data_IF_433713703897
#
_entry.id   IF_433713703897
#
_cell.length_a   1.000
_cell.length_b   1.000
_cell.length_c   1.000
_cell.angle_alpha   90.00
_cell.angle_beta   90.00
_cell.angle_gamma   90.00
#
_symmetry.space_group_name_H-M   'P 1'
#
loop_
_entity.id
_entity.type
_entity.pdbx_description
1 polymer ?
#
# COMPACT_ATOMS: atom_id res chain seq x y z
N UNK A 1 7.15 -18.93 -24.25
CA UNK A 1 6.45 -18.80 -23.00
C UNK A 1 6.40 -17.68 -22.83
N UNK A 2 4.98 -16.85 -22.72
CA UNK A 2 4.71 -14.86 -22.94
C UNK A 2 4.49 -14.63 -21.31
N UNK A 3 4.85 -13.44 -20.73
CA UNK A 3 4.69 -12.84 -19.21
C UNK A 3 4.10 -11.31 -19.74
N UNK A 4 2.68 -11.31 -18.57
CA UNK A 4 2.08 -10.47 -18.49
C UNK A 4 1.04 -9.67 -17.74
N UNK A 5 0.91 -8.83 -17.31
CA UNK A 5 0.14 -8.42 -15.43
C UNK A 5 -1.35 -8.65 -16.12
N UNK A 6 -1.82 -9.29 -15.33
CA UNK A 6 -3.80 -9.56 -15.10
C UNK A 6 -3.91 -9.53 -13.88
N UNK A 7 -4.60 -9.09 -13.55
CA UNK A 7 -5.12 -9.36 -12.42
C UNK A 7 -7.13 -8.83 -12.56
N UNK A 8 -7.50 -8.32 -11.37
CA UNK A 8 -9.36 -8.30 -11.71
C UNK A 8 -9.60 -7.12 -12.12
N UNK A 9 -8.48 -5.81 -12.15
CA UNK A 9 -9.00 -4.70 -12.93
C UNK A 9 -8.12 -4.19 -14.49
N UNK A 10 -6.79 -5.18 -14.05
CA UNK A 10 -6.27 -5.27 -14.93
C UNK A 10 -6.64 -6.52 -16.00
N UNK A 11 -7.19 -6.21 -16.72
CA UNK A 11 -8.35 -7.96 -17.99
C UNK A 11 -7.95 -7.54 -19.19
N UNK A 12 -7.35 -6.37 -19.64
CA UNK A 12 -6.87 -6.10 -21.19
C UNK A 12 -6.35 -7.30 -22.04
N UNK A 13 -5.90 -8.38 -21.21
CA UNK A 13 -5.04 -9.78 -22.10
C UNK A 13 -6.65 -10.60 -22.32
N UNK A 14 -7.48 -10.49 -21.84
CA UNK A 14 -8.73 -11.42 -21.46
C UNK A 14 -10.04 -10.41 -22.57
N UNK A 15 -9.72 -9.09 -22.09
CA UNK A 15 -11.02 -8.72 -22.93
C UNK A 15 -10.56 -7.41 -24.04
N UNK A 16 -9.74 -7.51 -24.29
CA UNK A 16 -9.09 -6.77 -25.33
C UNK A 16 -8.65 -6.78 -26.68
N UNK A 17 -8.88 -6.52 -27.95
CA UNK A 17 -8.76 -7.32 -29.01
C UNK A 17 -7.12 -6.99 -28.89
N UNK A 18 -6.39 -7.65 -29.52
CA UNK A 18 -4.85 -7.42 -29.78
C UNK A 18 -4.61 -6.36 -31.18
N UNK A 19 -3.87 -5.68 -31.51
CA UNK A 19 -4.01 -5.09 -32.16
C UNK A 19 -3.49 -5.70 -33.73
N UNK A 20 -4.65 -5.36 -34.47
CA UNK A 20 -4.49 -5.68 -35.75
C UNK A 20 -4.91 -7.25 -35.87
N UNK A 21 -5.37 -7.89 -34.75
CA UNK A 21 -6.13 -8.83 -34.80
C UNK A 21 -7.47 -8.81 -34.29
N UNK A 22 -8.33 -10.24 -34.55
CA UNK A 22 -9.66 -9.87 -33.55
C UNK A 22 -9.70 -10.66 -32.47
N UNK A 23 -8.54 -11.77 -32.43
CA UNK A 23 -8.24 -12.26 -30.69
C UNK A 23 -7.48 -11.58 -29.51
N UNK A 24 -8.25 -11.83 -28.37
CA UNK A 24 -7.12 -11.33 -27.87
C UNK A 24 -5.68 -11.96 -27.29
N UNK A 25 -5.12 -11.67 -26.21
CA UNK A 25 -3.83 -11.84 -26.00
C UNK A 25 -3.32 -13.52 -25.61
N UNK A 26 -4.45 -13.84 -24.82
CA UNK A 26 -4.94 -15.29 -24.14
C UNK A 26 -5.49 -16.10 -25.23
N UNK A 27 -6.39 -15.72 -26.29
CA UNK A 27 -6.76 -16.53 -27.04
C UNK A 27 -5.89 -16.97 -28.04
N UNK A 28 -5.23 -15.39 -29.24
CA UNK A 28 -3.95 -16.10 -29.39
C UNK A 28 -2.87 -16.75 -28.95
N UNK A 29 -2.31 -16.61 -27.40
CA UNK A 29 -1.83 -17.70 -26.85
C UNK A 29 -1.94 -19.40 -27.07
N UNK A 30 -3.50 -18.89 -26.68
CA UNK A 30 -3.87 -20.26 -26.67
C UNK A 30 -4.06 -21.10 -28.00
N UNK A 31 -4.51 -20.70 -29.15
CA UNK A 31 -3.83 -20.90 -30.35
C UNK A 31 -2.83 -21.33 -30.54
N UNK A 32 -1.94 -20.96 -30.54
CA UNK A 32 -0.72 -20.82 -30.55
C UNK A 32 0.15 -22.08 -29.48
N UNK A 33 -0.33 -22.58 -28.79
CA UNK A 33 0.15 -23.30 -27.58
C UNK A 33 1.01 -22.56 -26.67
N UNK A 34 1.41 -21.53 -26.76
CA UNK A 34 2.51 -20.62 -25.74
C UNK A 34 1.54 -20.59 -24.16
N UNK A 35 2.67 -21.40 -23.40
CA UNK A 35 2.10 -20.91 -21.87
C UNK A 35 2.03 -19.60 -21.49
N UNK A 36 0.80 -19.02 -20.48
CA UNK A 36 1.01 -17.81 -20.35
C UNK A 36 1.31 -17.60 -19.18
N UNK A 37 1.90 -16.67 -18.61
CA UNK A 37 2.65 -16.45 -17.20
C UNK A 37 1.90 -14.96 -16.70
N UNK A 38 0.99 -15.04 -15.65
CA UNK A 38 0.74 -13.83 -15.45
C UNK A 38 1.51 -13.61 -14.35
N UNK A 39 1.61 -12.36 -13.57
CA UNK A 39 2.02 -11.01 -12.81
C UNK A 39 1.13 -10.25 -12.29
N UNK A 40 1.74 -10.12 -10.79
CA UNK A 40 1.04 -8.86 -9.89
C UNK A 40 -0.50 -9.15 -9.74
N UNK A 41 -1.14 -10.46 -9.43
CA UNK A 41 -2.24 -10.97 -9.48
C UNK A 41 -3.07 -10.37 -8.50
N UNK A 42 -2.31 -9.59 -7.30
CA UNK A 42 -3.11 -8.98 -6.19
C UNK A 42 -2.65 -7.83 -6.11
N UNK A 43 -2.12 -7.05 -7.05
CA UNK A 43 -1.38 -5.99 -7.19
C UNK A 43 -2.14 -4.82 -8.53
N UNK A 44 -2.72 -4.27 -8.08
CA UNK A 44 -3.61 -3.87 -9.49
C UNK A 44 -3.27 -2.32 -9.50
N UNK A 45 -3.58 -1.91 -10.33
CA UNK A 45 -3.25 0.14 -10.92
C UNK A 45 -4.22 -0.01 -11.48
N UNK A 46 -5.73 0.49 -11.43
CA UNK A 46 -6.79 0.96 -11.91
C UNK A 46 -6.44 2.17 -12.69
N UNK A 47 -6.95 1.82 -13.68
CA UNK A 47 -6.75 3.22 -14.76
C UNK A 47 -6.97 4.30 -14.93
N UNK A 48 -8.61 4.30 -13.95
CA UNK A 48 -9.39 5.70 -13.34
C UNK A 48 -8.57 6.31 -11.85
N UNK A 49 -7.53 5.47 -11.30
CA UNK A 49 -7.15 5.81 -9.62
C UNK A 49 -5.54 6.09 -9.69
N UNK A 50 -5.08 7.42 -9.19
CA UNK A 50 -3.95 7.20 -9.05
C UNK A 50 -3.29 6.23 -7.67
N UNK A 51 -2.67 5.47 -7.76
CA UNK A 51 -2.14 4.44 -6.72
C UNK A 51 -2.31 2.78 -7.14
N UNK A 52 -1.58 2.30 -6.58
CA UNK A 52 -1.58 0.59 -6.53
C UNK A 52 -2.80 0.48 -5.57
N UNK A 53 -3.17 -0.44 -5.34
CA UNK A 53 -4.24 -1.20 -5.23
C UNK A 53 -4.20 -2.61 -4.35
N UNK A 54 -4.25 -2.85 -3.45
CA UNK A 54 -3.53 -4.30 -3.01
C UNK A 54 -5.02 -5.15 -2.91
N UNK A 55 -4.91 -6.64 -3.38
CA UNK A 55 -6.44 -7.18 -3.56
C UNK A 55 -5.82 -8.47 -2.24
N UNK A 56 -5.67 -7.69 -1.19
CA UNK A 56 -5.27 -8.29 0.21
C UNK A 56 -5.46 -7.82 1.20
N UNK A 57 -6.52 -8.33 3.07
CA UNK A 57 -6.67 -7.42 4.03
C UNK A 57 -5.42 -6.75 3.83
N UNK A 58 -5.06 -5.77 4.27
CA UNK A 58 -4.30 -4.69 5.19
C UNK A 58 -4.01 -5.34 6.31
N UNK A 59 -2.70 -5.07 6.65
CA UNK A 59 -2.35 -5.67 8.07
C UNK A 59 -2.07 -4.33 8.72
N UNK A 60 -2.74 -3.90 9.87
CA UNK A 60 -1.90 -2.90 10.89
C UNK A 60 -2.30 -3.45 12.21
N UNK A 61 -1.48 -2.73 13.15
CA UNK A 61 -1.61 -3.19 14.51
C UNK A 61 -2.68 -1.77 15.02
N UNK A 62 -3.89 -2.41 15.79
CA UNK A 62 -4.75 -1.02 16.53
C UNK A 62 -4.57 -0.18 17.25
N UNK A 63 -4.40 0.60 17.16
CA UNK A 63 -4.19 2.01 17.98
C UNK A 63 -5.10 2.86 18.66
N UNK A 64 -4.95 2.77 19.90
CA UNK A 64 -6.68 3.20 20.62
C UNK A 64 -6.32 5.13 21.06
N UNK A 65 -5.30 5.47 20.88
CA UNK A 65 -4.88 6.67 20.97
C UNK A 65 -5.66 7.39 19.76
N UNK A 66 -6.42 8.64 20.26
CA UNK A 66 -7.06 9.18 18.88
C UNK A 66 -6.11 9.83 18.22
N UNK A 67 -6.27 10.44 16.91
CA UNK A 67 -5.08 11.63 15.86
C UNK A 67 -4.63 12.71 16.49
N UNK A 68 -5.67 13.63 17.54
CA UNK A 68 -5.43 15.16 17.77
C UNK A 68 -4.86 14.88 18.96
N UNK A 69 -5.07 13.96 19.41
CA UNK A 69 -3.89 13.67 21.22
C UNK A 69 -2.67 13.61 20.88
N UNK A 70 -2.40 12.70 19.73
CA UNK A 70 -1.07 12.14 19.29
C UNK A 70 -0.26 13.81 18.70
N UNK A 71 -0.94 14.14 17.80
CA UNK A 71 -0.74 15.38 16.84
C UNK A 71 0.12 16.43 17.88
N UNK A 72 -1.10 17.19 18.90
CA UNK A 72 -0.67 17.82 19.67
C UNK A 72 0.36 17.03 20.54
N UNK A 73 1.00 16.02 21.49
CA UNK A 73 1.71 16.21 21.56
C UNK A 73 3.16 15.95 20.98
N UNK A 74 3.03 15.94 19.53
CA UNK A 74 4.54 15.47 19.05
C UNK A 74 4.50 17.10 18.11
N UNK A 75 3.79 17.99 18.24
CA UNK A 75 3.72 19.28 18.20
C UNK A 75 4.55 20.13 19.32
N UNK A 76 3.75 19.97 20.39
CA UNK A 76 4.39 20.14 21.77
C UNK A 76 5.95 19.95 21.25
N UNK A 77 6.63 18.99 21.33
CA UNK A 77 8.07 18.91 21.47
C UNK A 77 8.71 19.26 20.19
N UNK A 78 8.40 19.19 19.18
CA UNK A 78 8.49 20.51 17.72
C UNK A 78 8.56 21.85 18.20
N UNK A 79 7.68 22.22 19.26
CA UNK A 79 7.89 22.95 19.84
C UNK A 79 9.12 24.08 20.53
N UNK A 80 9.30 22.46 21.48
CA UNK A 80 10.26 22.44 22.40
C UNK A 80 11.60 22.75 21.53
N UNK A 81 11.99 21.62 20.45
CA UNK A 81 12.84 21.87 19.46
C UNK A 81 13.12 23.11 19.31
N UNK A 82 12.34 24.21 18.74
CA UNK A 82 12.46 25.41 18.21
C UNK A 82 12.88 26.43 18.85
N UNK A 83 12.42 26.44 20.45
CA UNK A 83 13.20 26.57 21.21
C UNK A 83 14.58 26.40 22.15
N UNK A 84 14.80 25.55 22.14
CA UNK A 84 15.82 24.84 23.20
C UNK A 84 16.92 24.19 22.36
N UNK A 85 16.68 24.08 21.03
CA UNK A 85 17.72 23.77 20.09
C UNK A 85 18.13 23.94 18.81
N UNK A 86 17.41 24.41 18.25
CA UNK A 86 17.36 25.23 17.05
C UNK A 86 17.54 26.02 16.55
N UNK A 87 18.17 27.33 17.38
CA UNK A 87 19.42 28.04 17.27
C UNK A 87 20.86 27.70 17.76
N UNK A 88 21.20 26.07 18.24
CA UNK A 88 22.54 25.90 18.23
C UNK A 88 23.31 25.56 17.04
N UNK A 89 22.12 25.28 15.50
CA UNK A 89 22.27 25.01 14.23
C UNK A 89 22.34 25.58 14.19
N UNK A 90 23.59 26.00 13.04
CA UNK A 90 24.18 27.23 11.96
C UNK A 90 23.34 26.87 11.09
N UNK A 91 22.61 28.06 10.84
CA UNK A 91 22.03 27.86 8.95
C UNK A 91 23.06 28.87 8.33
N UNK A 92 23.32 28.06 7.29
CA UNK A 92 23.85 28.94 5.82
C UNK A 92 23.36 29.05 4.59
N UNK A 93 22.04 29.64 5.41
CA UNK A 93 21.18 30.73 4.45
C UNK A 93 20.70 29.31 2.86
N UNK A 94 20.91 28.17 3.12
CA UNK A 94 20.78 27.33 1.59
C UNK A 94 19.63 26.31 2.31
N UNK A 95 18.62 25.85 1.96
CA UNK A 95 17.33 24.57 2.41
C UNK A 95 16.66 25.14 3.68
N UNK A 96 16.20 24.11 3.63
CA UNK A 96 15.45 24.40 5.31
C UNK A 96 16.13 24.99 6.13
N UNK A 97 15.65 25.66 6.85
CA UNK A 97 15.99 26.73 8.52
C UNK A 97 15.87 25.26 9.25
N UNK A 98 16.57 25.78 10.44
CA UNK A 98 16.83 24.50 11.26
C UNK A 98 15.24 24.35 12.17
N UNK A 99 14.75 25.62 12.55
CA UNK A 99 13.24 25.49 13.25
C UNK A 99 12.37 24.97 12.35
N UNK A 100 12.65 24.72 11.30
CA UNK A 100 11.42 24.27 10.42
C UNK A 100 11.92 22.31 10.19
N UNK A 101 13.12 21.65 10.63
CA UNK A 101 13.52 20.27 10.38
C UNK A 101 12.72 19.36 10.51
N UNK A 102 12.12 19.59 12.07
CA UNK A 102 10.85 18.50 12.74
C UNK A 102 9.46 19.40 12.55
N UNK A 103 8.92 19.60 11.67
CA UNK A 103 7.29 20.52 11.67
C UNK A 103 6.46 19.58 10.91
N UNK A 104 6.72 18.17 11.37
CA UNK A 104 6.11 17.28 10.79
C UNK A 104 5.00 16.67 11.06
N UNK A 105 4.45 17.41 12.43
CA UNK A 105 3.26 17.15 13.12
C UNK A 105 1.80 18.10 11.91
N UNK A 106 2.72 19.48 11.61
CA UNK A 106 1.70 20.22 10.64
C UNK A 106 1.49 19.73 8.97
N UNK A 107 2.72 19.03 8.86
CA UNK A 107 2.75 18.45 7.63
C UNK A 107 1.92 17.05 7.60
N UNK A 108 2.13 16.16 8.83
CA UNK A 108 1.45 14.74 8.39
C UNK A 108 -0.27 15.30 8.87
N UNK A 109 -0.67 16.39 9.80
CA UNK A 109 -2.28 16.79 9.54
C UNK A 109 -3.15 17.22 8.34
N UNK A 110 -1.89 17.62 7.39
CA UNK A 110 -2.36 18.49 6.27
C UNK A 110 -2.32 17.19 5.10
N UNK A 111 -1.56 16.34 5.72
CA UNK A 111 -1.26 14.86 3.84
C UNK A 111 -2.47 13.67 4.62
N UNK A 112 -3.04 13.49 5.61
CA UNK A 112 -3.51 12.50 6.21
C UNK A 112 -5.17 12.79 5.73
N UNK A 113 -5.49 13.89 5.08
CA UNK A 113 -6.31 14.27 4.55
C UNK A 113 -6.66 13.59 2.80
N UNK A 114 -5.54 13.84 2.31
CA UNK A 114 -5.09 13.63 1.07
C UNK A 114 -4.64 11.77 1.07
N UNK A 115 -4.39 11.17 1.93
CA UNK A 115 -4.25 9.59 1.94
C UNK A 115 -5.28 9.30 1.39
N UNK A 116 -5.07 8.09 0.10
CA UNK A 116 -6.11 7.90 -0.49
C UNK A 116 -6.56 5.92 -0.11
N UNK A 117 -5.10 5.13 0.41
CA UNK A 117 -4.83 4.09 0.94
C UNK A 117 -3.84 3.63 1.20
N UNK A 118 -3.86 2.17 1.98
CA UNK A 118 -2.64 1.99 2.75
C UNK A 118 -0.95 2.55 1.99
N UNK A 119 -1.24 1.58 0.45
CA UNK A 119 -0.60 1.78 -0.50
C UNK A 119 0.41 3.22 -0.98
N UNK A 120 -0.75 4.10 -1.01
CA UNK A 120 -0.21 5.69 -0.95
C UNK A 120 0.19 5.96 -0.07
N UNK A 121 -0.04 5.65 1.68
CA UNK A 121 0.63 5.83 2.93
C UNK A 121 1.75 5.49 2.97
N UNK A 122 2.38 4.29 2.80
CA UNK A 122 3.27 3.56 2.88
C UNK A 122 4.58 4.29 1.55
N UNK A 123 4.04 4.19 0.74
CA UNK A 123 4.62 5.56 -0.38
C UNK A 123 5.09 6.37 0.15
N UNK A 124 4.48 7.31 0.93
CA UNK A 124 4.74 8.53 1.53
C UNK A 124 5.89 8.59 2.36
N UNK A 125 5.56 7.62 3.59
CA UNK A 125 6.80 7.01 4.95
C UNK A 125 7.38 6.80 4.59
N UNK A 126 7.90 5.89 3.25
CA UNK A 126 9.25 5.39 2.62
C UNK A 126 9.87 6.34 2.27
N UNK A 127 9.39 7.36 1.30
CA UNK A 127 9.96 8.19 0.31
C UNK A 127 10.07 9.30 0.34
N UNK A 128 9.19 9.94 1.34
CA UNK A 128 9.21 11.52 2.10
C UNK A 128 9.55 11.21 3.87
N UNK A 129 9.00 10.97 4.36
CA UNK A 129 8.84 11.21 6.03
C UNK A 129 10.42 10.36 6.52
N UNK A 130 10.30 9.26 6.23
CA UNK A 130 11.29 8.67 7.17
C UNK A 130 13.11 8.89 6.65
N UNK A 131 13.10 9.35 5.27
CA UNK A 131 14.48 9.73 4.71
C UNK A 131 14.80 11.28 5.36
N UNK A 132 13.51 12.04 5.48
CA UNK A 132 13.17 13.52 6.57
C UNK A 132 13.95 13.56 7.65
N UNK A 133 13.21 12.58 8.44
CA UNK A 133 13.33 11.86 9.84
C UNK A 133 14.82 12.24 10.26
N UNK A 134 15.46 10.97 9.55
CA UNK A 134 16.63 10.14 9.38
C UNK A 134 17.41 11.35 9.37
N UNK A 135 17.57 12.18 8.05
CA UNK A 135 18.46 13.55 7.61
C UNK A 135 18.59 14.34 9.39
N UNK A 136 17.11 14.85 9.69
CA UNK A 136 16.87 15.87 10.35
C UNK A 136 17.73 15.66 11.72
N UNK A 137 17.56 14.11 11.85
CA UNK A 137 18.13 13.71 13.51
C UNK A 137 19.73 13.59 13.23
N UNK A 138 20.15 13.22 11.95
CA UNK A 138 21.72 13.05 11.89
C UNK A 138 22.28 14.66 11.47
N UNK A 139 21.96 15.65 11.02
CA UNK A 139 22.14 16.89 11.08
C UNK A 139 22.22 17.24 12.77
N UNK A 140 21.18 17.33 13.26
CA UNK A 140 20.72 17.99 14.50
C UNK A 140 21.46 17.11 15.43
N UNK A 141 22.19 15.90 15.58
CA UNK A 141 23.00 15.12 16.69
C UNK A 141 24.48 15.26 16.40
N UNK A 142 25.31 16.07 15.09
CA UNK A 142 26.21 16.39 15.00
C UNK A 142 26.77 17.90 15.58
N UNK A 143 25.90 18.51 15.72
CA UNK A 143 25.90 20.04 16.67
C UNK A 143 25.53 20.22 17.78
N UNK A 144 24.96 18.84 18.22
CA UNK A 144 24.34 18.77 20.37
C UNK A 144 25.87 17.82 20.57
N UNK A 145 26.42 17.33 19.95
CA UNK A 145 28.00 17.03 20.87
C UNK A 145 28.53 17.56 21.61
N UNK A 146 28.42 19.09 21.56
CA UNK A 146 29.21 20.52 21.89
C UNK A 146 28.23 21.03 23.53
N UNK A 147 27.80 20.19 24.20
CA UNK A 147 27.20 20.48 25.71
C UNK A 147 25.58 20.05 26.10
N UNK A 148 24.81 20.08 24.77
CA UNK A 148 23.43 19.45 25.17
C UNK A 148 23.09 18.07 24.67
N UNK A 149 24.18 17.02 24.86
CA UNK A 149 23.89 15.64 24.44
C UNK A 149 23.36 14.71 25.11
N UNK A 150 22.54 15.05 26.55
CA UNK A 150 21.78 14.35 27.34
C UNK A 150 20.34 14.93 27.03
N UNK A 151 20.06 15.90 26.99
CA UNK A 151 18.69 16.98 26.72
C UNK A 151 18.30 16.16 25.43
N UNK A 152 19.30 16.26 24.44
CA UNK A 152 19.11 16.19 23.14
C UNK A 152 18.53 14.62 23.33
N UNK A 153 18.98 13.72 23.88
CA UNK A 153 19.09 12.30 23.83
C UNK A 153 17.68 12.35 24.01
N UNK A 154 17.37 12.44 25.48
CA UNK A 154 16.37 12.95 26.07
C UNK A 154 14.75 13.03 24.91
N UNK A 155 15.46 14.28 24.90
CA UNK A 155 14.18 14.83 23.49
C UNK A 155 14.13 13.50 22.32
N UNK A 156 14.92 13.57 21.61
CA UNK A 156 14.72 12.70 20.33
C UNK A 156 14.06 11.44 20.85
N UNK A 157 13.99 10.55 22.02
CA UNK A 157 13.60 9.42 22.50
C UNK A 157 12.41 9.55 22.76
N UNK A 158 11.75 11.03 23.18
CA UNK A 158 10.52 11.06 23.22
C UNK A 158 9.49 11.29 22.00
N UNK A 159 10.63 12.01 21.06
CA UNK A 159 9.92 12.36 19.70
C UNK A 159 9.94 11.24 18.99
N UNK A 160 10.67 10.60 18.83
CA UNK A 160 10.87 9.58 17.98
C UNK A 160 9.72 8.48 18.59
N UNK A 161 9.42 8.32 19.28
CA UNK A 161 8.36 7.30 20.41
C UNK A 161 6.97 7.66 20.10
N UNK A 162 6.24 8.94 20.65
CA UNK A 162 5.58 9.86 20.26
C UNK A 162 5.09 10.02 18.50
N UNK A 163 6.35 10.14 17.58
CA UNK A 163 6.17 10.30 16.35
C UNK A 163 5.95 8.66 15.52
N UNK A 164 6.46 7.64 16.01
CA UNK A 164 5.97 6.64 15.58
C UNK A 164 4.76 6.03 16.00
N UNK A 165 3.79 6.41 16.94
CA UNK A 165 2.62 5.92 17.46
C UNK A 165 1.90 7.13 16.53
N UNK A 166 2.05 8.71 15.92
CA UNK A 166 1.67 8.93 14.80
C UNK A 166 1.25 8.45 13.98
N UNK A 167 2.59 7.79 13.41
CA UNK A 167 2.97 7.42 12.00
C UNK A 167 1.76 5.83 11.91
N UNK A 168 1.70 5.20 12.98
CA UNK A 168 0.64 3.89 13.42
C UNK A 168 -0.70 4.25 13.02
N UNK A 169 -0.91 5.79 13.97
CA UNK A 169 -2.41 6.37 13.58
C UNK A 169 -3.08 6.40 12.30
N UNK A 170 -2.07 6.90 11.83
CA UNK A 170 -2.25 7.50 10.16
C UNK A 170 -2.42 6.05 9.50
N UNK A 171 -1.22 5.42 9.80
CA UNK A 171 -1.29 3.86 8.74
C UNK A 171 -2.45 3.19 9.19
N UNK A 172 -2.83 3.03 9.97
CA UNK A 172 -4.75 2.29 10.87
C UNK A 172 -5.67 2.94 9.90
N UNK A 173 -5.87 4.59 9.63
CA UNK A 173 -6.54 5.37 8.99
C UNK A 173 -7.15 4.77 7.35
N UNK A 174 -5.98 4.92 6.92
CA UNK A 174 -5.23 4.36 5.75
C UNK A 174 -5.69 2.86 5.33
N UNK A 175 -5.06 1.96 6.65
CA UNK A 175 -5.32 0.66 6.14
C UNK A 175 -7.25 0.51 6.36
N UNK A 176 -8.09 1.12 7.01
CA UNK A 176 -9.38 1.03 7.40
C UNK A 176 -10.27 2.09 5.86
N UNK A 177 -9.60 2.96 5.57
CA UNK A 177 -9.72 3.36 4.00
C UNK A 177 -9.43 1.85 3.13
N UNK A 178 -8.52 1.37 3.02
CA UNK A 178 -8.50 0.67 1.82
C UNK A 178 -9.52 -0.51 2.33
N UNK A 179 -9.73 -1.04 3.56
CA UNK A 179 -10.70 -2.27 3.69
C UNK A 179 -11.96 -1.88 3.01
N UNK A 180 -12.68 -0.76 3.76
CA UNK A 180 -14.09 -0.51 2.94
C UNK A 180 -13.94 -0.52 1.43
N UNK A 181 -12.62 -0.07 0.55
CA UNK A 181 -12.59 -0.29 -0.66
C UNK A 181 -13.22 -1.92 -0.98
N UNK A 182 -12.15 -2.32 -0.42
CA UNK A 182 -12.30 -3.69 -1.01
C UNK A 182 -13.33 -4.94 -0.65
N UNK A 183 -13.74 -4.39 0.79
CA UNK A 183 -15.07 -4.51 0.62
C UNK A 183 -16.41 -4.25 -0.16
N UNK A 184 -16.63 -3.38 -0.96
CA UNK A 184 -16.78 -3.07 -2.07
C UNK A 184 -16.66 -4.21 -3.22
N UNK A 185 -15.01 -4.47 -3.23
CA UNK A 185 -15.12 -5.58 -4.60
C UNK A 185 -15.50 -6.51 -4.31
N UNK A 186 -15.26 -7.06 -3.12
CA UNK A 186 -15.56 -8.41 -2.80
C UNK A 186 -17.00 -8.60 -2.91
N UNK A 187 -17.76 -7.79 -2.40
CA UNK A 187 -19.69 -7.55 -2.44
C UNK A 187 -20.01 -7.55 -3.79
N UNK A 188 -18.76 -7.20 -4.89
CA UNK A 188 -19.22 -7.51 -6.40
C UNK A 188 -19.19 -8.91 -6.66
N UNK A 189 -17.80 -9.55 -6.33
CA UNK A 189 -17.58 -10.38 -6.79
C UNK A 189 -18.09 -11.82 -6.44
N UNK A 190 -19.01 -11.42 -4.88
CA UNK A 190 -19.46 -12.42 -4.14
C UNK A 190 -21.50 -12.42 -4.91
N UNK A 191 -21.47 -11.54 -5.84
CA UNK A 191 -22.77 -11.56 -6.81
C UNK A 191 -22.33 -12.45 -7.83
N UNK A 192 -21.27 -13.10 -8.44
CA UNK A 192 -20.71 -13.36 -9.53
C UNK A 192 -19.97 -14.57 -9.16
N UNK A 193 -20.10 -15.11 -7.80
CA UNK A 193 -19.31 -16.29 -7.28
C UNK A 193 -20.14 -17.44 -6.75
N UNK A 194 -20.17 -18.51 -6.95
CA UNK A 194 -20.80 -19.35 -6.26
C UNK A 194 -20.36 -19.17 -4.53
N UNK A 195 -21.75 -19.44 -3.84
CA UNK A 195 -22.54 -19.01 -2.73
C UNK A 195 -21.26 -19.46 -1.76
N UNK A 196 -20.55 -20.85 -1.82
CA UNK A 196 -19.53 -21.41 -1.04
C UNK A 196 -18.12 -21.13 -0.99
N UNK A 197 -18.49 -19.79 -1.93
CA UNK A 197 -16.60 -18.97 -2.00
C UNK A 197 -17.06 -18.00 -0.97
N UNK A 198 -18.34 -17.46 -0.53
CA UNK A 198 -18.63 -15.65 -0.44
C UNK A 198 -17.84 -15.43 1.09
N UNK A 199 -17.81 -16.59 1.59
CA UNK A 199 -17.04 -16.42 3.00
C UNK A 199 -15.13 -16.45 2.85
N UNK A 200 -14.68 -16.75 1.65
CA UNK A 200 -13.15 -16.74 1.03
C UNK A 200 -12.47 -15.26 1.44
N UNK A 201 -11.48 -15.11 1.36
CA UNK A 201 -10.52 -14.05 1.73
C UNK A 201 -10.82 -13.67 0.40
N UNK A 202 -9.99 -12.25 -0.20
CA UNK A 202 -10.65 -11.41 -1.35
C UNK A 202 -9.41 -11.86 -2.82
N UNK A 203 -7.57 -12.25 -1.63
CA UNK A 203 -7.34 -12.98 -2.53
C UNK A 203 -7.30 -14.29 -3.03
N UNK A 204 -7.66 -15.15 -2.04
CA UNK A 204 -7.97 -16.27 -2.79
C UNK A 204 -9.10 -15.86 -4.02
N UNK A 205 -10.07 -15.49 -3.78
CA UNK A 205 -10.71 -14.90 -4.88
C UNK A 205 -10.54 -14.71 -5.87
N UNK A 206 -9.82 -13.65 -6.40
CA UNK A 206 -9.11 -12.98 -6.87
C UNK A 206 -8.23 -14.11 -7.69
N UNK A 207 -6.96 -14.41 -7.04
CA UNK A 207 -6.36 -15.28 -7.68
C UNK A 207 -6.81 -16.97 -8.41
N UNK A 208 -8.36 -17.57 -7.51
CA UNK A 208 -8.86 -18.64 -8.19
C UNK A 208 -9.72 -17.85 -9.89
N UNK A 209 -10.24 -16.79 -9.84
CA UNK A 209 -10.65 -16.05 -11.22
C UNK A 209 -9.50 -16.54 -12.17
N UNK A 210 -8.54 -15.80 -11.68
CA UNK A 210 -6.99 -15.81 -12.62
C UNK A 210 -7.12 -17.12 -13.08
N UNK A 211 -6.75 -18.07 -12.16
CA UNK A 211 -6.12 -19.46 -12.90
C UNK A 211 -7.35 -20.46 -13.66
N UNK A 212 -8.44 -20.30 -13.03
CA UNK A 212 -9.93 -20.84 -13.97
C UNK A 212 -9.72 -19.57 -15.16
N UNK A 213 -9.28 -18.61 -15.76
CA UNK A 213 -9.26 -17.96 -16.70
C UNK A 213 -8.35 -18.73 -17.87
N UNK A 214 -9.53 -19.10 -19.15
CA UNK A 214 -8.97 -19.94 -20.21
C UNK A 214 -7.66 -19.17 -20.72
N UNK A 215 -6.43 -20.13 -21.26
CA UNK A 215 -5.42 -19.33 -21.21
C UNK A 215 -4.27 -19.20 -20.86
N UNK A 216 -4.60 -18.56 -19.45
CA UNK A 216 -3.60 -18.58 -18.58
C UNK A 216 -2.92 -19.64 -18.06
N UNK A 217 -1.60 -19.97 -18.04
CA UNK A 217 -1.17 -21.26 -17.68
C UNK A 217 -0.34 -21.41 -15.88
N UNK A 218 0.19 -20.00 -15.80
CA UNK A 218 0.16 -19.84 -14.39
C UNK A 218 0.41 -18.38 -14.08
N UNK A 219 0.14 -18.66 -12.45
CA UNK A 219 0.20 -17.42 -11.54
C UNK A 219 1.11 -17.09 -10.72
N UNK A 220 2.06 -15.94 -11.21
CA UNK A 220 3.49 -15.34 -10.39
C UNK A 220 2.67 -14.88 -8.91
N UNK A 221 2.27 -15.41 -7.77
CA UNK A 221 1.80 -14.51 -6.82
C UNK A 221 3.62 -14.58 -5.73
N UNK A 222 3.88 -13.25 -5.52
CA UNK A 222 4.78 -12.57 -5.44
C UNK A 222 4.97 -12.59 -3.55
N UNK A 223 4.77 -13.47 -2.57
CA UNK A 223 4.85 -13.60 -1.12
C UNK A 223 5.87 -13.48 -0.75
N UNK A 224 6.05 -12.99 0.66
CA UNK A 224 7.32 -12.89 1.79
C UNK A 224 6.75 -13.43 2.85
N UNK A 225 5.42 -14.14 3.15
CA UNK A 225 5.21 -14.73 4.19
C UNK A 225 4.70 -15.80 4.22
N UNK A 226 5.01 -17.18 4.77
CA UNK A 226 4.94 -18.31 4.76
C UNK A 226 3.28 -18.36 4.95
N UNK A 227 2.63 -17.82 5.79
CA UNK A 227 0.92 -18.47 6.03
C UNK A 227 0.07 -17.55 5.19
N UNK A 228 0.72 -16.59 4.42
CA UNK A 228 0.39 -15.89 2.69
C UNK A 228 0.40 -16.92 1.63
N UNK A 229 1.48 -18.00 1.83
CA UNK A 229 1.52 -18.96 0.67
C UNK A 229 0.51 -20.36 0.70
N UNK A 230 0.53 -20.78 1.98
CA UNK A 230 -0.31 -21.45 2.18
C UNK A 230 -1.81 -21.06 2.43
N UNK A 231 -2.17 -19.82 2.68
CA UNK A 231 -3.67 -19.17 2.15
C UNK A 231 -3.72 -18.90 0.73
N UNK A 232 -2.51 -18.62 -0.18
CA UNK A 232 -2.69 -18.82 -1.30
C UNK A 232 -3.13 -20.01 -2.37
N UNK A 233 -2.14 -21.25 -1.73
CA UNK A 233 -2.47 -22.42 -1.96
C UNK A 233 -3.87 -23.31 -1.90
N UNK A 234 -4.39 -23.09 -1.11
CA UNK A 234 -5.56 -23.20 -1.17
C UNK A 234 -6.59 -23.11 -2.20
N UNK A 235 -6.55 -22.51 -2.99
CA UNK A 235 -7.09 -22.26 -4.12
C UNK A 235 -6.76 -23.28 -5.22
N UNK A 236 -5.55 -24.01 -5.32
CA UNK A 236 -5.24 -25.29 -6.26
C UNK A 236 -6.08 -26.38 -5.92
N UNK A 237 -7.01 -26.70 -4.58
CA UNK A 237 -7.74 -27.73 -4.41
C UNK A 237 -9.14 -27.34 -5.52
N UNK A 238 -9.49 -26.24 -5.73
CA UNK A 238 -10.46 -25.61 -5.86
C UNK A 238 -11.00 -26.01 -7.76
N UNK A 239 -12.25 -26.55 -7.60
CA UNK A 239 -12.81 -26.60 -9.08
C UNK A 239 -12.27 -25.03 -9.77
N UNK A 240 -11.96 -25.56 -11.04
CA UNK A 240 -11.89 -24.04 -11.87
C UNK A 240 -13.28 -23.06 -11.99
N UNK A 241 -13.62 -21.81 -12.18
CA UNK A 241 -14.55 -21.29 -12.14
C UNK A 241 -14.75 -21.29 -13.34
N UNK A 242 -16.37 -21.87 -13.87
CA UNK A 242 -16.60 -22.14 -15.35
C UNK A 242 -17.01 -21.04 -16.44
N UNK A 243 -17.07 -19.72 -15.61
CA UNK A 243 -17.47 -18.74 -16.38
C UNK A 243 -16.63 -17.76 -15.67
N UNK A 244 -15.14 -17.31 -15.92
CA UNK A 244 -14.67 -16.06 -14.83
C UNK A 244 -14.75 -15.17 -15.62
N UNK A 245 -14.87 -14.66 -17.26
CA UNK A 245 -15.13 -13.45 -18.12
C UNK A 245 -15.88 -12.54 -17.14
N UNK A 246 -17.35 -12.98 -17.01
CA UNK A 246 -17.95 -11.63 -16.42
C UNK A 246 -17.55 -10.94 -14.85
N UNK A 247 -16.65 -11.59 -14.33
CA UNK A 247 -16.22 -10.97 -12.87
C UNK A 247 -15.23 -9.90 -13.36
N UNK A 248 -14.20 -10.17 -14.91
CA UNK A 248 -13.77 -9.27 -15.57
C UNK A 248 -14.27 -7.59 -15.90
N UNK A 249 -15.37 -8.49 -16.90
CA UNK A 249 -15.99 -7.08 -17.02
C UNK A 249 -16.60 -6.44 -16.08
N UNK A 250 -17.23 -7.01 -14.81
CA UNK A 250 -17.84 -6.00 -13.67
C UNK A 250 -16.84 -5.27 -13.19
N UNK A 251 -16.00 -5.71 -12.95
CA UNK A 251 -14.41 -4.76 -12.55
C UNK A 251 -13.99 -4.05 -13.41
N UNK A 252 -13.80 -4.17 -14.64
CA UNK A 252 -13.67 -2.77 -15.65
C UNK A 252 -14.24 -1.86 -15.41
N UNK A 253 -15.33 -1.48 -15.17
CA UNK A 253 -17.02 -0.73 -14.68
C UNK A 253 -16.58 -0.20 -13.31
N UNK A 254 -15.56 -0.66 -12.43
CA UNK A 254 -15.84 0.24 -11.12
C UNK A 254 -14.54 1.07 -11.32
#
# INVERSE_FOLDING_TARGET
MLQLAMNLFESGALLIPNTGQENTVLEFAREHRVAVLVNRPLNAIPADRRGMIRLAAPRYEPVETPFETQHQAVAALEDTFRKDFAALIPYSGKGLEPKDFFSLADELGRLRSQIHNLEHWDQIESQMIAPHINQALQVTTRHMNQGKATDWENWQTRYVSKLLLLLKIIRQEAAKKSERHLQSVTATLDRLLPKEKHGEPLSRKALWCLTSTPGVTCVLNGIRTTDYVEDSLTILGWEPLPKPQPVFESMQAQ
#
